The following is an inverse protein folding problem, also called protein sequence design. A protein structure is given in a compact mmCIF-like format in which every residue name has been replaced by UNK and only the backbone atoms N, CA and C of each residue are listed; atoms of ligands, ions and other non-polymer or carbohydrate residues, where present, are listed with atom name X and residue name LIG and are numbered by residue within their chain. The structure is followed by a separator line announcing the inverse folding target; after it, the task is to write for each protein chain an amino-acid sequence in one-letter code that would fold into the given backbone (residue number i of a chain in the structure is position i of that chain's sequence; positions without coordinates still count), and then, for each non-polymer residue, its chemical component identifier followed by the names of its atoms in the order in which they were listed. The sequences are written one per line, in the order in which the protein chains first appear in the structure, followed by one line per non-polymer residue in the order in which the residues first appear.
data_IF_497220976545
#
_entry.id   IF_497220976545
#
_cell.length_a   1.000
_cell.length_b   1.000
_cell.length_c   1.000
_cell.angle_alpha   90.00
_cell.angle_beta   90.00
_cell.angle_gamma   90.00
#
_symmetry.space_group_name_H-M   'P 1'
#
loop_
_entity.id
_entity.type
_entity.pdbx_description
1 polymer ?
#
# COMPACT_ATOMS: atom_id res chain seq x y z
N UNK A 1 1.62 5.59 3.27
CA UNK A 1 0.92 4.48 4.06
C UNK A 1 2.48 4.28 4.85
N UNK A 2 2.38 3.91 6.49
CA UNK A 2 3.67 3.66 6.66
C UNK A 2 3.08 2.66 7.73
N UNK A 3 3.87 1.59 8.09
CA UNK A 3 3.59 0.17 8.67
C UNK A 3 4.56 0.33 9.81
N UNK A 4 4.39 0.49 11.03
CA UNK A 4 4.86 0.29 12.15
C UNK A 4 4.97 -0.70 13.12
N UNK A 5 5.57 -2.02 12.66
CA UNK A 5 5.74 -3.47 12.93
C UNK A 5 5.78 -3.53 14.63
N UNK A 6 5.28 -4.41 15.22
CA UNK A 6 5.64 -4.76 16.35
C UNK A 6 6.42 -5.93 16.64
N UNK A 7 7.41 -5.91 17.02
CA UNK A 7 8.34 -7.11 16.93
C UNK A 7 8.45 -8.36 18.11
N UNK A 8 7.81 -7.95 19.28
CA UNK A 8 7.34 -9.33 20.21
C UNK A 8 5.79 -9.20 19.61
N UNK A 9 4.88 -8.50 19.22
CA UNK A 9 3.88 -9.46 18.81
C UNK A 9 4.09 -10.40 17.57
N UNK A 10 5.09 -10.06 16.69
CA UNK A 10 5.62 -10.87 15.33
C UNK A 10 6.07 -12.45 15.95
N UNK A 11 7.00 -11.99 17.00
CA UNK A 11 8.01 -13.27 17.43
C UNK A 11 6.71 -14.13 18.49
N UNK A 12 5.67 -13.47 19.08
CA UNK A 12 4.81 -14.29 19.76
C UNK A 12 4.00 -15.12 19.16
N UNK A 13 3.75 -14.36 17.22
CA UNK A 13 3.26 -15.48 16.47
C UNK A 13 3.69 -16.31 15.73
N UNK A 14 5.30 -16.25 15.79
CA UNK A 14 6.47 -16.59 15.01
C UNK A 14 6.45 -16.11 13.84
N UNK A 15 6.17 -15.21 13.32
CA UNK A 15 6.23 -14.21 12.13
C UNK A 15 7.75 -13.73 11.76
N UNK A 16 7.61 -13.01 10.61
CA UNK A 16 8.79 -12.24 10.36
C UNK A 16 8.64 -11.07 10.04
N UNK A 17 9.77 -9.97 9.56
CA UNK A 17 9.35 -8.80 8.92
C UNK A 17 8.91 -9.26 7.57
N UNK A 18 9.36 -10.41 6.87
CA UNK A 18 9.59 -11.05 5.73
C UNK A 18 7.93 -11.47 5.16
N UNK A 19 7.35 -12.58 6.45
CA UNK A 19 6.06 -12.49 6.21
C UNK A 19 4.96 -11.21 5.65
N UNK A 20 5.13 -10.51 6.62
CA UNK A 20 4.13 -9.02 6.48
C UNK A 20 4.72 -8.28 5.22
N UNK A 21 6.04 -8.43 4.55
CA UNK A 21 6.03 -7.62 3.54
C UNK A 21 5.30 -8.53 2.16
N UNK A 22 5.51 -9.37 2.29
CA UNK A 22 5.08 -10.34 1.09
C UNK A 22 3.39 -10.28 1.07
N UNK A 23 2.81 -10.32 2.63
CA UNK A 23 1.33 -9.48 2.46
C UNK A 23 0.99 -8.86 2.15
N UNK A 24 1.67 -7.53 2.15
CA UNK A 24 2.17 -6.31 1.30
C UNK A 24 1.62 -6.54 -0.32
N UNK A 25 2.49 -7.16 -0.71
CA UNK A 25 2.54 -7.20 -1.94
C UNK A 25 1.19 -7.63 -2.62
N UNK A 26 1.25 -9.04 -2.04
CA UNK A 26 0.36 -9.75 -2.71
C UNK A 26 -1.23 -9.09 -2.46
N UNK A 27 -0.99 -8.05 -1.82
CA UNK A 27 -2.73 -7.85 -1.29
C UNK A 27 -3.13 -6.57 -1.58
N UNK A 28 -1.64 -5.55 -2.08
CA UNK A 28 -2.01 -4.48 -2.58
C UNK A 28 -1.25 -4.48 -3.85
N UNK A 29 -1.45 -4.87 -4.72
CA UNK A 29 -1.33 -5.10 -6.09
C UNK A 29 -2.06 -4.29 -7.66
N UNK A 30 -1.84 -3.90 -7.83
CA UNK A 30 -2.55 -3.60 -9.56
C UNK A 30 -2.55 -4.55 -10.08
N UNK A 31 -4.11 -5.61 -10.94
CA UNK A 31 -3.98 -6.68 -11.43
C UNK A 31 -5.17 -5.82 -12.57
N UNK A 32 -3.98 -6.17 -14.13
CA UNK A 32 -5.52 -6.27 -14.70
C UNK A 32 -6.16 -7.57 -15.37
N UNK A 33 -7.47 -7.17 -14.65
CA UNK A 33 -8.72 -8.13 -14.90
C UNK A 33 -8.95 -8.53 -16.01
N UNK A 34 -8.96 -7.90 -17.24
CA UNK A 34 -8.86 -7.88 -18.27
C UNK A 34 -10.55 -7.45 -18.74
N UNK A 35 -10.73 -8.29 -19.66
CA UNK A 35 -12.60 -7.91 -20.34
C UNK A 35 -13.21 -9.52 -20.87
N UNK A 36 -14.46 -9.55 -20.05
CA UNK A 36 -15.57 -10.10 -20.46
C UNK A 36 -16.30 -10.02 -21.81
N UNK A 37 -16.24 -10.78 -22.92
CA UNK A 37 -16.59 -10.75 -24.23
C UNK A 37 -15.39 -10.17 -25.39
N UNK A 38 -14.22 -10.24 -24.90
CA UNK A 38 -13.19 -9.78 -25.55
C UNK A 38 -12.74 -11.14 -26.82
N UNK A 39 -12.30 -10.85 -27.84
CA UNK A 39 -11.59 -11.73 -28.57
C UNK A 39 -10.25 -12.50 -28.08
N UNK A 40 -10.25 -13.95 -28.33
CA UNK A 40 -11.06 -14.45 -29.19
C UNK A 40 -12.06 -15.40 -28.97
N UNK A 41 -13.55 -15.09 -29.35
CA UNK A 41 -15.06 -15.36 -28.68
C UNK A 41 -15.13 -16.72 -29.40
N UNK A 42 -15.79 -17.49 -28.26
CA UNK A 42 -16.46 -18.96 -29.18
C UNK A 42 -17.71 -19.01 -29.70
N UNK A 43 -18.65 -17.91 -29.64
CA UNK A 43 -19.68 -17.42 -30.14
C UNK A 43 -19.68 -15.61 -30.56
N UNK A 44 -20.41 -15.30 -31.34
CA UNK A 44 -20.31 -13.84 -31.21
C UNK A 44 -21.47 -12.85 -30.30
N UNK A 45 -20.57 -12.26 -29.77
CA UNK A 45 -21.25 -11.55 -28.37
C UNK A 45 -21.12 -10.32 -28.99
N UNK A 46 -22.84 -9.14 -28.46
CA UNK A 46 -22.43 -7.89 -28.48
C UNK A 46 -22.17 -6.78 -27.70
N UNK A 47 -21.52 -7.47 -26.30
CA UNK A 47 -21.14 -6.27 -25.70
C UNK A 47 -19.36 -6.92 -25.22
N UNK A 48 -18.43 -6.03 -24.15
CA UNK A 48 -17.61 -5.86 -23.95
C UNK A 48 -17.63 -5.32 -22.90
N UNK A 49 -17.52 -6.01 -21.42
CA UNK A 49 -17.23 -5.26 -20.27
C UNK A 49 -15.95 -5.73 -20.04
N UNK A 50 -15.03 -4.45 -19.46
CA UNK A 50 -13.76 -3.98 -19.29
C UNK A 50 -14.37 -4.41 -17.76
N UNK A 51 -13.30 -5.29 -16.87
CA UNK A 51 -13.43 -6.33 -15.23
C UNK A 51 -12.06 -5.22 -14.75
N UNK A 52 -13.17 -5.27 -13.70
CA UNK A 52 -12.66 -3.92 -12.47
C UNK A 52 -12.17 -4.93 -11.34
N UNK A 53 -11.31 -4.94 -10.42
CA UNK A 53 -10.94 -5.77 -9.40
C UNK A 53 -10.38 -4.90 -8.17
N UNK A 54 -10.62 -4.79 -6.86
CA UNK A 54 -10.01 -4.13 -6.24
C UNK A 54 -8.29 -4.33 -6.04
N UNK A 55 -7.55 -3.48 -6.46
CA UNK A 55 -6.44 -3.29 -6.75
C UNK A 55 -5.44 -2.88 -5.30
N UNK A 56 -4.64 -1.63 -5.75
CA UNK A 56 -4.22 -1.15 -4.97
C UNK A 56 -5.03 -0.52 -4.16
N UNK A 57 -4.55 -0.63 -2.58
CA UNK A 57 -5.33 -0.24 -1.24
C UNK A 57 -5.17 1.31 -1.03
N UNK A 58 -5.76 2.28 -0.85
CA UNK A 58 -5.70 3.39 -0.29
C UNK A 58 -5.96 4.18 0.97
N UNK A 59 -6.18 3.51 1.89
CA UNK A 59 -6.92 3.72 2.83
C UNK A 59 -6.27 3.27 4.03
N UNK A 60 -5.96 3.41 5.43
CA UNK A 60 -5.74 2.90 6.11
C UNK A 60 -6.24 1.56 7.04
N UNK A 61 -7.95 1.85 6.68
CA UNK A 61 -8.30 0.56 7.41
C UNK A 61 -8.24 -0.35 6.68
N UNK A 62 -8.04 0.02 5.23
CA UNK A 62 -7.72 -1.06 3.63
C UNK A 62 -6.48 -1.65 4.47
N UNK A 63 -5.32 -1.14 4.71
CA UNK A 63 -3.85 -1.71 4.81
C UNK A 63 -4.12 -2.26 6.29
N UNK A 64 -4.95 -2.16 7.29
CA UNK A 64 -4.64 -2.56 8.59
C UNK A 64 -5.93 -3.97 8.73
N UNK A 65 -6.55 -4.58 7.58
CA UNK A 65 -7.18 -5.27 7.19
C UNK A 65 -6.27 -6.38 6.52
N UNK A 66 -5.34 -6.20 6.00
CA UNK A 66 -4.46 -7.06 5.24
C UNK A 66 -4.16 -7.76 6.33
N UNK A 67 -4.49 -9.42 5.75
CA UNK A 67 -4.22 -10.73 6.26
C UNK A 67 -2.78 -11.14 6.40
N UNK A 68 -2.03 -11.18 6.91
CA UNK A 68 -0.36 -12.21 7.45
C UNK A 68 -0.58 -13.54 7.20
N UNK A 69 -1.73 -13.73 8.15
CA UNK A 69 -1.11 -15.45 7.66
C UNK A 69 -2.41 -15.86 8.38
N UNK A 70 -2.46 -16.97 7.78
CA UNK A 70 -4.09 -17.75 8.38
C UNK A 70 -3.62 -19.15 8.98
N UNK A 71 -4.12 -19.66 10.62
CA UNK A 71 -3.91 -20.84 10.80
C UNK A 71 -4.46 -21.83 10.41
N UNK A 72 -4.96 -23.03 9.93
CA UNK A 72 -5.41 -23.92 9.36
C UNK A 72 -5.89 -25.00 10.40
N UNK A 73 -5.57 -24.76 11.48
CA UNK A 73 -5.96 -25.62 12.48
C UNK A 73 -6.94 -24.95 13.74
N UNK A 74 -7.03 -24.04 14.03
CA UNK A 74 -8.16 -23.38 14.48
C UNK A 74 -8.84 -22.52 13.80
N UNK A 75 -8.75 -22.05 12.03
CA UNK A 75 -9.23 -21.24 11.53
C UNK A 75 -9.29 -19.41 11.67
N UNK A 76 -8.03 -19.41 12.80
CA UNK A 76 -7.52 -17.85 13.15
C UNK A 76 -7.02 -17.25 12.38
N UNK A 77 -7.39 -15.81 11.71
CA UNK A 77 -6.54 -14.87 11.06
C UNK A 77 -5.83 -13.99 11.67
N UNK A 78 -4.65 -13.84 11.24
CA UNK A 78 -3.66 -12.48 11.75
C UNK A 78 -3.95 -11.25 10.92
N UNK A 79 -4.57 -10.47 11.23
CA UNK A 79 -4.44 -9.06 10.52
C UNK A 79 -3.02 -7.98 10.37
N UNK A 80 -2.51 -7.38 9.68
CA UNK A 80 -2.06 -6.39 10.05
C UNK A 80 -1.56 -5.99 10.98
N UNK A 81 -3.05 -4.81 11.63
CA UNK A 81 -3.33 -4.44 12.85
C UNK A 81 -3.23 -5.11 14.09
N UNK A 82 -2.81 -6.41 14.05
CA UNK A 82 -2.63 -7.07 15.55
C UNK A 82 -1.12 -7.30 15.24
N UNK A 83 -0.17 -6.98 14.60
CA UNK A 83 1.14 -6.98 14.41
C UNK A 83 2.20 -5.82 13.66
N UNK A 84 1.11 -4.67 13.70
CA UNK A 84 1.64 -3.38 13.50
C UNK A 84 0.89 -2.28 13.79
N UNK A 85 1.16 -0.99 13.88
CA UNK A 85 0.26 0.55 13.57
C UNK A 85 0.77 0.26 12.35
N UNK A 86 -0.50 1.06 11.78
CA UNK A 86 -0.46 1.66 10.54
C UNK A 86 -1.24 2.68 10.39
N UNK A 87 -0.45 3.76 9.63
CA UNK A 87 -1.09 5.14 9.58
C UNK A 87 -0.73 6.00 8.05
N UNK A 88 -1.11 6.56 7.90
CA UNK A 88 -0.53 8.40 7.25
C UNK A 88 1.06 8.73 7.89
N UNK A 89 1.70 8.72 7.27
CA UNK A 89 2.87 9.24 7.66
C UNK A 89 3.87 9.90 6.40
N UNK A 90 4.68 10.66 6.70
CA UNK A 90 5.68 11.06 5.67
C UNK A 90 6.64 9.65 5.23
N UNK A 91 7.17 9.80 3.93
CA UNK A 91 7.59 9.17 3.19
C UNK A 91 9.91 9.42 3.92
N UNK A 92 9.76 10.08 4.44
CA UNK A 92 11.19 10.67 5.55
C UNK A 92 11.05 11.45 6.04
N UNK A 93 11.20 10.98 7.73
CA UNK A 93 11.25 11.79 8.73
C UNK A 93 12.90 12.93 9.21
N UNK A 94 13.69 12.82 8.23
CA UNK A 94 14.73 12.82 8.40
C UNK A 94 14.64 15.12 8.13
N UNK A 95 13.94 15.54 8.23
CA UNK A 95 13.95 17.33 7.68
C UNK A 95 12.76 17.90 8.37
N UNK A 96 12.79 18.56 9.53
CA UNK A 96 11.34 19.35 9.73
C UNK A 96 11.53 20.73 9.50
N UNK A 97 10.31 21.62 8.72
CA UNK A 97 10.51 23.09 8.36
C UNK A 97 9.69 24.03 9.43
N UNK A 98 10.34 25.11 9.27
CA UNK A 98 9.90 26.00 10.49
C UNK A 98 10.01 27.53 9.98
N UNK A 99 8.86 28.13 9.94
CA UNK A 99 8.58 30.06 9.74
C UNK A 99 8.07 30.57 10.61
N UNK A 100 8.87 31.81 11.45
CA UNK A 100 8.38 32.16 12.15
C UNK A 100 7.95 31.16 13.44
N UNK A 101 8.50 30.28 13.57
CA UNK A 101 8.18 28.75 14.61
C UNK A 101 7.15 28.12 14.31
N UNK A 102 6.10 28.58 13.52
CA UNK A 102 4.73 27.88 12.77
C UNK A 102 6.14 26.30 11.56
N UNK A 103 5.31 25.54 12.19
CA UNK A 103 5.44 24.30 11.13
C UNK A 103 4.82 24.07 9.65
N UNK A 104 5.61 24.15 8.78
CA UNK A 104 5.66 24.51 7.25
C UNK A 104 6.45 23.42 6.70
N UNK A 105 5.78 23.87 5.42
CA UNK A 105 6.58 22.68 3.92
C UNK A 105 7.79 23.90 3.02
N UNK A 106 8.85 23.65 2.70
CA UNK A 106 9.69 24.67 2.06
C UNK A 106 9.91 23.71 0.85
N UNK A 107 9.78 24.25 -0.51
CA UNK A 107 9.90 24.60 -1.82
C UNK A 107 11.37 25.24 -2.00
N UNK A 108 12.55 24.30 -2.36
CA UNK A 108 13.53 24.89 -2.97
C UNK A 108 13.16 24.77 -4.55
N UNK A 109 13.49 26.14 -5.07
CA UNK A 109 13.40 26.14 -6.86
C UNK A 109 15.14 26.26 -7.29
N UNK A 110 15.35 25.66 -7.61
CA UNK A 110 17.17 25.95 -8.44
C UNK A 110 16.82 26.24 -9.84
N UNK A 111 17.72 27.08 -10.07
CA UNK A 111 17.51 27.70 -11.74
C UNK A 111 18.22 26.40 -12.20
N UNK A 112 18.39 26.33 -13.35
CA UNK A 112 18.70 24.82 -14.46
C UNK A 112 19.72 25.99 -15.46
N UNK A 113 21.53 25.49 -15.49
CA UNK A 113 22.06 26.06 -16.18
C UNK A 113 21.85 26.81 -17.50
N UNK A 114 22.23 28.24 -17.78
CA UNK A 114 21.76 28.92 -18.93
C UNK A 114 20.33 28.73 -18.72
N UNK A 115 19.35 29.05 -17.87
CA UNK A 115 18.09 29.61 -17.91
C UNK A 115 17.97 30.63 -17.26
N UNK A 116 17.05 31.62 -17.84
CA UNK A 116 16.62 33.19 -17.33
C UNK A 116 16.01 32.67 -16.08
N UNK A 117 16.24 34.03 -15.03
CA UNK A 117 16.18 34.25 -13.69
C UNK A 117 14.74 34.72 -13.53
N UNK A 118 14.41 35.92 -14.47
CA UNK A 118 13.64 37.09 -14.61
C UNK A 118 12.19 36.74 -15.62
#
# INVERSE_FOLDING_TARGET
MRVWLKPDRLAQLGLTGDDVTNALREQNMQVAAGAIGSAPQTNAQAFEYSLFVNGRLSTVQEFENIIVRTKPSDGSIVYLKDVARVQLGSFSYSQTSFVNSNPCTILLVNQVPGGNAL
#
